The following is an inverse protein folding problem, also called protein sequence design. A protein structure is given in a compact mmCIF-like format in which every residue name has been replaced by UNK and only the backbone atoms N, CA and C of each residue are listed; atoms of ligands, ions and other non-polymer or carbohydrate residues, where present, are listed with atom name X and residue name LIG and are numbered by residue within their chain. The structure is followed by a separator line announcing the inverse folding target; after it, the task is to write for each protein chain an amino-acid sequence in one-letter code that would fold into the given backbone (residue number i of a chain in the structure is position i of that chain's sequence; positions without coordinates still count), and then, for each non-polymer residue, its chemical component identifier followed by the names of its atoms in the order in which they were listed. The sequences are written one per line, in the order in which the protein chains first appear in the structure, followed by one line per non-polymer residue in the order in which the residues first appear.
data_IF_829437554517
#
_entry.id   IF_829437554517
#
_cell.length_a   1.000
_cell.length_b   1.000
_cell.length_c   1.000
_cell.angle_alpha   90.00
_cell.angle_beta   90.00
_cell.angle_gamma   90.00
#
_symmetry.space_group_name_H-M   'P 1'
#
loop_
_entity.id
_entity.type
_entity.pdbx_description
1 polymer ?
#
# COMPACT_ATOMS: atom_id res chain seq x y z
N UNK A 1 72.69 -15.38 -25.93
CA UNK A 1 72.40 -14.10 -25.79
C UNK A 1 71.27 -13.53 -27.20
N UNK A 2 69.75 -14.12 -26.77
CA UNK A 2 68.98 -13.19 -27.19
C UNK A 2 67.51 -14.02 -27.42
N UNK A 3 66.37 -13.67 -26.43
CA UNK A 3 65.31 -14.19 -25.96
C UNK A 3 64.41 -13.27 -27.20
N UNK A 4 63.41 -14.31 -27.62
CA UNK A 4 62.41 -13.57 -28.47
C UNK A 4 61.05 -14.44 -27.59
N UNK A 5 60.64 -13.54 -26.98
CA UNK A 5 59.36 -14.42 -26.33
C UNK A 5 58.19 -13.99 -27.01
N UNK A 6 57.32 -14.54 -27.03
CA UNK A 6 55.71 -14.19 -27.63
C UNK A 6 55.21 -15.33 -27.08
N UNK A 7 54.13 -14.72 -25.99
CA UNK A 7 52.93 -15.41 -24.76
C UNK A 7 52.04 -14.99 -25.61
N UNK A 8 51.34 -16.21 -26.36
CA UNK A 8 49.80 -16.34 -26.69
C UNK A 8 48.95 -16.08 -24.94
N UNK A 9 47.99 -15.10 -25.11
CA UNK A 9 47.59 -14.79 -23.89
C UNK A 9 46.08 -15.05 -24.54
N UNK A 10 45.28 -16.25 -24.02
CA UNK A 10 44.45 -16.82 -23.99
C UNK A 10 43.04 -16.30 -23.12
N UNK A 11 42.65 -14.87 -23.73
CA UNK A 11 41.37 -14.79 -22.86
C UNK A 11 40.45 -15.74 -22.87
N UNK A 12 40.58 -16.38 -21.16
CA UNK A 12 39.09 -17.25 -20.93
C UNK A 12 38.08 -16.30 -20.59
N UNK A 13 37.05 -16.05 -21.52
CA UNK A 13 35.73 -15.80 -20.88
C UNK A 13 35.02 -16.74 -20.01
N UNK A 14 35.02 -15.81 -18.15
CA UNK A 14 35.16 -16.66 -17.55
C UNK A 14 33.41 -15.89 -17.40
N UNK A 15 32.76 -16.82 -17.64
CA UNK A 15 30.68 -16.06 -17.64
C UNK A 15 30.67 -15.61 -16.16
N UNK A 16 30.42 -14.36 -15.88
CA UNK A 16 30.24 -13.32 -14.66
C UNK A 16 28.68 -14.32 -14.38
N UNK A 17 28.48 -15.38 -13.10
CA UNK A 17 27.16 -16.02 -12.78
C UNK A 17 26.94 -14.77 -12.34
N UNK A 18 25.91 -14.22 -12.88
CA UNK A 18 25.00 -12.83 -12.12
C UNK A 18 24.01 -13.50 -11.25
N UNK A 19 24.70 -12.79 -9.91
CA UNK A 19 24.18 -13.74 -8.59
C UNK A 19 22.48 -12.61 -8.86
N UNK A 20 21.63 -13.76 -8.95
CA UNK A 20 20.31 -13.67 -9.26
C UNK A 20 20.05 -12.80 -7.77
N UNK A 21 19.59 -11.52 -8.46
CA UNK A 21 19.09 -10.95 -6.84
C UNK A 21 18.03 -11.49 -7.39
N UNK A 22 17.59 -12.28 -5.99
CA UNK A 22 16.29 -12.33 -5.25
C UNK A 22 15.93 -11.17 -4.59
N UNK A 23 15.19 -10.31 -5.74
CA UNK A 23 14.54 -9.01 -5.09
C UNK A 23 13.44 -9.62 -4.70
N UNK A 24 13.74 -8.62 -3.16
CA UNK A 24 13.35 -9.31 -2.01
C UNK A 24 11.66 -8.53 -2.44
N UNK A 25 11.11 -10.11 -2.64
CA UNK A 25 9.62 -9.82 -2.82
C UNK A 25 9.30 -10.26 -0.62
N UNK A 26 9.75 -9.04 -0.08
CA UNK A 26 9.48 -7.99 1.15
C UNK A 26 8.42 -7.31 0.76
N UNK A 27 6.93 -7.56 0.14
CA UNK A 27 5.86 -6.53 -0.58
C UNK A 27 5.74 -6.06 0.89
N UNK A 28 5.51 -5.00 1.53
CA UNK A 28 4.81 -3.68 1.51
C UNK A 28 3.73 -3.96 2.37
N UNK A 29 4.51 -4.80 3.29
CA UNK A 29 3.61 -5.08 5.01
C UNK A 29 4.43 -3.67 5.65
N UNK A 30 2.95 -3.03 5.40
CA UNK A 30 2.56 -1.82 6.32
C UNK A 30 3.95 -1.09 6.41
N UNK A 31 3.22 0.30 5.88
CA UNK A 31 4.12 1.43 5.59
C UNK A 31 3.21 2.12 7.05
N UNK A 32 2.33 2.19 7.79
CA UNK A 32 1.16 2.68 8.83
C UNK A 32 2.45 3.75 10.20
N UNK A 33 3.21 2.57 9.98
CA UNK A 33 4.78 3.47 10.87
C UNK A 33 5.28 4.32 10.48
N UNK A 34 4.91 4.70 9.50
CA UNK A 34 5.82 6.24 8.57
C UNK A 34 4.42 7.32 8.42
N UNK A 35 3.18 6.82 8.38
CA UNK A 35 2.37 8.00 8.83
C UNK A 35 2.47 8.35 10.17
N UNK A 36 2.53 9.61 10.04
CA UNK A 36 2.59 10.30 11.63
C UNK A 36 1.88 11.63 11.13
N UNK A 37 1.47 12.27 11.68
CA UNK A 37 0.76 13.54 12.07
C UNK A 37 1.83 14.67 12.26
N UNK A 38 2.03 15.49 10.67
CA UNK A 38 3.06 16.47 10.41
C UNK A 38 3.77 17.25 11.90
N UNK A 39 4.75 16.53 12.34
CA UNK A 39 5.79 17.03 12.76
C UNK A 39 7.41 16.29 13.43
N UNK A 40 7.18 15.48 12.24
CA UNK A 40 8.68 15.05 11.76
C UNK A 40 8.98 14.89 10.19
N UNK A 41 9.48 15.47 9.46
CA UNK A 41 10.40 15.78 7.93
C UNK A 41 10.07 14.51 6.84
N UNK A 42 8.83 13.67 6.93
CA UNK A 42 9.41 12.53 6.51
C UNK A 42 9.11 12.58 5.27
N UNK A 43 9.66 13.02 3.88
CA UNK A 43 9.13 13.69 2.78
C UNK A 43 8.77 12.51 1.58
N UNK A 44 8.98 11.30 2.16
CA UNK A 44 8.34 10.30 1.29
C UNK A 44 7.10 10.20 1.07
N UNK A 45 5.77 10.34 1.88
CA UNK A 45 4.83 10.11 2.03
C UNK A 45 4.06 10.94 1.21
N UNK A 46 4.21 12.71 1.29
CA UNK A 46 3.99 13.59 0.45
C UNK A 46 3.98 13.87 -1.12
N UNK A 47 5.12 12.58 -1.41
CA UNK A 47 5.27 11.74 -2.97
C UNK A 47 3.83 11.56 -3.40
N UNK A 48 2.77 11.67 -4.68
CA UNK A 48 2.51 11.37 -5.18
C UNK A 48 2.40 9.76 -5.13
N UNK A 49 1.62 8.87 -4.84
CA UNK A 49 1.81 7.47 -5.00
C UNK A 49 1.27 6.98 -6.68
N UNK A 50 1.44 6.09 -6.90
CA UNK A 50 1.14 5.31 -8.20
C UNK A 50 1.13 3.66 -7.29
N UNK A 51 -0.23 3.49 -7.90
CA UNK A 51 -0.90 2.25 -7.59
C UNK A 51 -0.94 1.85 -9.24
N UNK A 52 -0.86 0.11 -8.31
CA UNK A 52 -0.29 -0.78 -9.79
C UNK A 52 -1.06 -2.09 -9.43
N UNK A 53 -2.11 -2.08 -8.40
CA UNK A 53 -2.27 -3.50 -7.62
C UNK A 53 -3.37 -3.02 -6.83
N UNK A 54 -4.48 -3.76 -6.56
CA UNK A 54 -5.73 -4.10 -5.61
C UNK A 54 -4.80 -3.43 -4.44
N UNK A 55 -5.79 -2.21 -4.09
CA UNK A 55 -5.03 -1.38 -3.24
C UNK A 55 -5.79 -0.77 -1.72
N UNK A 56 -6.01 -0.48 -0.69
CA UNK A 56 -6.16 0.09 0.26
C UNK A 56 -4.94 1.09 0.71
N UNK A 57 -5.62 2.92 0.19
CA UNK A 57 -4.90 3.95 0.58
C UNK A 57 -5.12 4.61 1.99
N UNK A 58 -4.63 4.74 2.92
CA UNK A 58 -4.86 4.97 3.85
C UNK A 58 -4.11 6.58 3.72
N UNK A 59 -5.11 7.58 3.86
CA UNK A 59 -4.61 9.34 3.21
C UNK A 59 -4.74 9.98 5.31
N UNK A 60 -3.96 10.58 4.93
CA UNK A 60 -4.09 11.89 6.30
C UNK A 60 -3.28 13.45 5.51
N UNK A 61 -4.28 13.96 4.85
CA UNK A 61 -3.65 15.38 4.33
C UNK A 61 -3.57 16.31 4.97
N UNK A 62 -2.93 16.90 4.43
CA UNK A 62 -2.47 18.46 5.35
C UNK A 62 -3.73 19.26 6.00
N UNK A 63 -4.92 19.61 5.33
CA UNK A 63 -6.36 19.90 5.77
C UNK A 63 -5.96 18.87 7.31
N UNK A 64 -6.12 17.98 7.28
CA UNK A 64 -6.30 17.36 9.01
C UNK A 64 -5.60 17.46 10.29
N UNK A 65 -4.65 18.58 9.83
CA UNK A 65 -4.00 19.09 10.86
C UNK A 65 -4.37 20.66 11.42
N UNK A 66 -5.65 20.97 10.93
CA UNK A 66 -6.52 21.99 11.09
C UNK A 66 -7.13 21.61 12.24
N UNK A 67 -7.45 19.95 12.60
CA UNK A 67 -8.14 19.68 13.75
C UNK A 67 -7.45 20.40 15.56
N UNK A 68 -7.99 20.19 16.43
CA UNK A 68 -7.59 20.76 17.77
C UNK A 68 -6.66 19.37 17.76
N UNK A 69 -5.89 19.79 18.97
CA UNK A 69 -4.30 18.70 18.83
C UNK A 69 -4.44 17.82 19.67
N UNK A 70 -5.78 17.72 20.45
CA UNK A 70 -6.05 16.67 21.37
C UNK A 70 -7.03 15.66 20.07
N UNK A 71 -7.81 16.22 19.60
CA UNK A 71 -8.71 15.48 18.83
C UNK A 71 -8.06 14.97 17.53
N UNK A 72 -6.93 15.73 16.81
CA UNK A 72 -6.24 15.24 16.24
C UNK A 72 -5.54 13.82 16.05
N UNK A 73 -4.92 13.70 17.52
CA UNK A 73 -3.97 12.88 17.77
C UNK A 73 -5.06 11.26 18.48
N UNK A 74 -6.14 11.20 19.03
CA UNK A 74 -7.06 10.48 18.84
C UNK A 74 -7.70 10.05 17.52
N UNK A 75 -8.17 10.59 16.65
CA UNK A 75 -8.18 10.69 15.43
C UNK A 75 -7.31 9.55 14.71
N UNK A 76 -6.16 10.04 14.54
CA UNK A 76 -4.87 9.67 14.00
C UNK A 76 -4.62 8.12 14.48
N UNK A 77 -5.24 8.05 15.86
CA UNK A 77 -4.68 6.36 16.21
C UNK A 77 -6.07 6.16 16.59
N UNK A 78 -6.92 6.43 16.16
CA UNK A 78 -8.05 5.42 15.96
C UNK A 78 -7.98 5.29 14.70
N UNK A 79 -7.74 5.69 13.85
CA UNK A 79 -7.59 5.35 12.06
C UNK A 79 -6.77 4.52 12.13
N UNK A 80 -5.17 4.50 12.83
CA UNK A 80 -4.54 3.06 12.88
C UNK A 80 -4.89 2.04 13.29
N UNK A 81 -5.74 2.62 14.26
CA UNK A 81 -5.81 0.71 15.01
C UNK A 81 -6.90 0.32 14.67
N UNK A 82 -7.97 0.97 14.06
CA UNK A 82 -9.00 0.58 13.11
C UNK A 82 -8.26 -0.22 11.57
N UNK A 83 -7.55 0.60 10.95
CA UNK A 83 -6.76 -0.25 10.17
C UNK A 83 -6.11 -1.23 10.28
N UNK A 84 -5.47 -1.30 11.51
CA UNK A 84 -4.44 -2.80 11.62
C UNK A 84 -4.87 -3.44 12.06
N UNK A 85 -6.27 -3.44 12.03
CA UNK A 85 -7.09 -4.80 12.64
C UNK A 85 -7.79 -5.59 11.58
N UNK A 86 -8.02 -4.97 10.27
CA UNK A 86 -7.72 -5.43 8.95
C UNK A 86 -7.18 -5.63 8.20
N UNK A 87 -5.71 -5.14 8.31
CA UNK A 87 -4.56 -5.57 7.81
C UNK A 87 -4.54 -6.81 7.13
N UNK A 88 -4.48 -7.71 8.01
CA UNK A 88 -4.31 -9.25 8.03
C UNK A 88 -5.24 -9.82 7.16
N UNK A 89 -6.35 -9.68 6.74
CA UNK A 89 -7.51 -10.24 5.67
C UNK A 89 -6.94 -9.55 4.45
N UNK A 90 -7.07 -8.39 4.62
CA UNK A 90 -6.58 -7.38 2.97
C UNK A 90 -5.10 -8.26 2.76
N UNK A 91 -4.14 -8.83 3.26
CA UNK A 91 -3.14 -8.99 3.40
C UNK A 91 -2.94 -10.55 2.42
N UNK A 92 -3.82 -11.19 3.32
CA UNK A 92 -4.52 -12.81 3.28
C UNK A 92 -5.03 -12.68 1.54
N UNK A 93 -5.88 -11.47 1.66
CA UNK A 93 -6.41 -11.46 -0.55
C UNK A 93 -5.96 -10.37 -1.51
N UNK A 94 -4.39 -10.77 -0.72
CA UNK A 94 -3.29 -9.84 -2.04
C UNK A 94 -3.76 -8.93 -2.35
N UNK A 95 -4.45 -7.79 -1.00
CA UNK A 95 -4.66 -6.55 -1.51
C UNK A 95 -3.54 -5.93 -0.46
N UNK A 96 -3.17 -4.44 -1.25
CA UNK A 96 -1.86 -4.01 -0.61
C UNK A 96 -2.48 -2.99 0.47
N UNK A 97 -1.61 -2.36 1.38
CA UNK A 97 -2.12 -1.64 2.49
C UNK A 97 -1.26 -0.53 2.31
N UNK A 98 -1.40 0.83 1.72
CA UNK A 98 -0.48 2.00 1.13
C UNK A 98 -0.92 3.26 2.32
N UNK A 99 0.46 3.97 2.57
CA UNK A 99 0.12 4.75 3.43
C UNK A 99 0.40 6.46 2.42
N UNK A 100 0.02 7.44 2.32
CA UNK A 100 0.21 8.47 1.84
C UNK A 100 -0.34 9.63 2.60
N UNK A 101 0.50 11.21 2.49
CA UNK A 101 0.07 12.51 3.21
C UNK A 101 -0.09 13.34 1.42
N UNK A 102 -0.09 13.05 0.12
CA UNK A 102 -0.08 13.39 -0.69
C UNK A 102 -1.41 13.96 -1.21
N UNK A 103 -2.25 14.90 -1.34
CA UNK A 103 -3.20 15.35 -1.92
C UNK A 103 -3.62 14.25 -3.83
N UNK A 104 -2.73 13.90 -3.79
CA UNK A 104 -3.14 13.29 -5.33
C UNK A 104 -2.65 11.71 -4.99
N UNK A 105 -2.78 10.96 -6.19
CA UNK A 105 -2.39 9.15 -6.23
C UNK A 105 -2.71 8.99 -7.42
N UNK A 106 -1.79 8.56 -8.35
CA UNK A 106 -2.20 7.59 -9.60
C UNK A 106 -2.33 6.56 -9.86
N UNK A 107 -3.15 6.21 -10.62
CA UNK A 107 -3.30 4.54 -11.10
C UNK A 107 -2.49 4.59 -11.67
N UNK A 108 -2.30 3.09 -11.65
CA UNK A 108 -1.94 2.33 -13.36
C UNK A 108 -3.01 1.84 -14.11
N UNK A 109 -3.15 1.80 -15.33
CA UNK A 109 -4.45 1.18 -15.94
C UNK A 109 -3.94 0.27 -16.61
N UNK A 110 -4.40 -0.97 -17.02
CA UNK A 110 -4.16 -1.97 -17.95
C UNK A 110 -3.49 -1.48 -19.40
N UNK A 111 -4.42 -0.52 -20.00
CA UNK A 111 -3.76 0.50 -20.96
C UNK A 111 -2.48 0.96 -21.20
N UNK A 112 -1.59 0.91 -20.32
CA UNK A 112 -1.00 2.22 -19.92
C UNK A 112 -1.25 3.49 -19.81
N UNK A 113 -2.57 4.47 -19.89
CA UNK A 113 -2.80 4.86 -19.22
C UNK A 113 -2.30 5.18 -17.39
N UNK A 114 -2.92 6.47 -16.85
CA UNK A 114 -2.67 6.67 -15.93
C UNK A 114 -4.11 7.45 -15.41
N UNK A 115 -5.16 7.03 -14.89
CA UNK A 115 -5.83 8.01 -14.19
C UNK A 115 -5.42 8.19 -12.62
N UNK A 116 -5.53 9.80 -12.51
CA UNK A 116 -5.29 10.62 -11.44
C UNK A 116 -7.18 10.95 -10.35
N UNK A 117 -6.26 11.08 -9.25
CA UNK A 117 -7.70 10.51 -7.73
C UNK A 117 -6.56 11.62 -7.00
N UNK A 118 -7.77 12.81 -7.12
CA UNK A 118 -7.54 13.74 -6.44
C UNK A 118 -8.25 13.37 -4.67
N UNK A 119 -7.43 13.82 -3.63
CA UNK A 119 -7.94 13.76 -2.21
C UNK A 119 -8.50 14.58 -1.75
N UNK A 120 -7.76 15.84 -2.53
CA UNK A 120 -8.18 17.48 -1.70
C UNK A 120 -9.31 17.90 -1.77
N UNK A 121 -10.16 18.63 -1.07
CA UNK A 121 -11.03 19.25 -0.80
C UNK A 121 -12.83 18.03 -0.21
N UNK A 122 -11.81 16.97 0.31
CA UNK A 122 -12.94 16.06 0.79
C UNK A 122 -13.03 17.01 2.29
N UNK A 123 -14.73 16.46 2.80
CA UNK A 123 -15.42 16.74 3.82
C UNK A 123 -14.54 16.28 5.24
N UNK A 124 -13.99 15.42 5.17
CA UNK A 124 -12.80 14.73 6.00
C UNK A 124 -11.46 14.80 5.58
N UNK A 125 -10.45 15.15 5.49
CA UNK A 125 -9.21 15.21 5.24
C UNK A 125 -8.12 14.37 5.37
N UNK A 126 -8.82 13.12 5.98
CA UNK A 126 -8.30 11.34 6.31
C UNK A 126 -9.49 10.37 6.32
N UNK A 127 -8.77 9.63 5.62
CA UNK A 127 -9.51 8.34 5.43
C UNK A 127 -9.15 7.32 4.61
N UNK A 128 -9.98 6.46 3.84
CA UNK A 128 -9.69 5.39 3.02
C UNK A 128 -9.52 5.64 1.56
N UNK A 129 -8.94 5.70 0.57
CA UNK A 129 -8.81 4.99 -1.10
C UNK A 129 -9.38 3.81 -1.28
N UNK A 130 -10.01 3.19 -2.24
CA UNK A 130 -9.64 1.75 -2.25
C UNK A 130 -9.94 1.85 -3.67
N UNK A 131 -8.74 1.12 -3.89
CA UNK A 131 -8.11 0.84 -5.80
C UNK A 131 -8.16 -0.41 -5.94
N UNK A 132 -9.17 -0.77 -7.06
CA UNK A 132 -9.03 -1.94 -8.46
C UNK A 132 -8.28 -1.12 -9.25
N UNK A 133 -6.71 -1.16 -9.84
CA UNK A 133 -6.91 -0.48 -11.01
C UNK A 133 -7.76 -1.28 -12.55
N UNK A 134 -8.60 -1.97 -12.39
CA UNK A 134 -9.55 -2.23 -13.44
C UNK A 134 -10.35 -1.39 -12.85
N UNK A 135 -11.01 -1.23 -11.89
CA UNK A 135 -12.61 -0.86 -11.48
C UNK A 135 -12.65 0.32 -11.36
N UNK A 136 -13.88 1.04 -10.88
CA UNK A 136 -13.94 2.20 -9.97
C UNK A 136 -13.04 2.73 -8.52
N UNK A 137 -12.46 3.42 -8.62
CA UNK A 137 -12.29 4.02 -6.88
C UNK A 137 -13.36 4.11 -6.13
N UNK A 138 -13.08 3.81 -4.99
CA UNK A 138 -13.94 4.32 -3.91
C UNK A 138 -13.29 5.40 -2.83
N UNK A 139 -14.16 6.07 -2.23
CA UNK A 139 -13.57 7.16 -1.15
C UNK A 139 -14.26 7.06 -0.21
N UNK A 140 -13.47 6.52 1.34
CA UNK A 140 -14.53 6.56 2.43
C UNK A 140 -13.44 7.57 3.35
N UNK A 141 -13.99 8.77 3.98
CA UNK A 141 -13.88 9.93 4.21
C UNK A 141 -13.95 9.74 6.14
N UNK A 142 -13.33 9.90 6.78
CA UNK A 142 -13.17 9.85 8.14
C UNK A 142 -12.44 8.31 8.83
N UNK A 143 -12.81 8.33 9.92
CA UNK A 143 -12.75 6.83 10.89
C UNK A 143 -14.11 5.77 10.63
N UNK A 144 -13.60 4.52 10.42
CA UNK A 144 -14.11 3.52 10.03
C UNK A 144 -13.75 2.49 11.30
N UNK A 145 -15.01 2.20 12.09
CA UNK A 145 -14.51 0.81 12.66
C UNK A 145 -14.30 -0.22 12.19
N UNK A 146 -13.50 -1.33 12.93
CA UNK A 146 -12.59 -2.51 11.92
C UNK A 146 -13.80 -3.41 11.02
N UNK A 147 -15.07 -3.34 12.37
CA UNK A 147 -16.44 -4.13 11.46
C UNK A 147 -17.16 -3.77 10.54
N UNK A 148 -17.04 -2.18 10.57
CA UNK A 148 -17.82 -1.06 9.19
C UNK A 148 -16.88 -1.22 8.32
N UNK A 149 -15.69 -1.15 8.31
CA UNK A 149 -14.08 -0.73 7.64
C UNK A 149 -14.27 -2.12 6.85
N UNK A 150 -14.48 -3.19 7.40
CA UNK A 150 -14.43 -4.76 6.75
C UNK A 150 -15.46 -4.60 5.50
N UNK A 151 -16.76 -4.23 5.64
CA UNK A 151 -17.56 -4.44 5.28
C UNK A 151 -17.93 -3.77 4.45
N UNK A 152 -17.08 -2.84 3.79
CA UNK A 152 -17.00 -1.77 2.87
C UNK A 152 -15.74 -2.40 1.96
N UNK A 153 -14.70 -3.18 2.78
CA UNK A 153 -13.56 -3.43 1.93
C UNK A 153 -14.22 -4.96 1.32
N UNK A 154 -15.37 -5.85 1.97
CA UNK A 154 -16.06 -6.88 1.60
C UNK A 154 -17.10 -6.52 0.31
N UNK A 155 -17.73 -5.57 0.25
CA UNK A 155 -18.51 -4.98 -0.95
C UNK A 155 -17.36 -4.50 -2.07
N UNK A 156 -16.72 -3.58 -1.70
CA UNK A 156 -15.86 -2.93 -2.64
C UNK A 156 -14.56 -4.14 -3.41
N UNK A 157 -14.19 -5.37 -2.72
CA UNK A 157 -13.20 -6.46 -3.28
C UNK A 157 -13.74 -7.77 -3.58
N UNK A 158 -14.88 -7.49 -3.03
CA UNK A 158 -15.71 -9.49 -3.27
C UNK A 158 -14.82 -10.17 -2.05
N UNK A 159 -14.69 -9.49 -1.49
CA UNK A 159 -13.98 -10.90 -0.26
C UNK A 159 -15.18 -11.96 0.40
N UNK A 160 -14.70 -13.11 1.21
CA UNK A 160 -15.14 -13.97 1.59
C UNK A 160 -15.70 -13.45 3.06
N UNK A 161 -16.76 -14.18 3.13
CA UNK A 161 -17.47 -13.63 4.74
C UNK A 161 -16.44 -14.77 5.39
N UNK A 162 -16.02 -14.60 6.32
CA UNK A 162 -15.42 -15.53 7.80
C UNK A 162 -16.12 -16.39 7.93
N UNK A 163 -17.37 -16.32 8.04
CA UNK A 163 -19.14 -16.97 8.53
C UNK A 163 -18.83 -18.40 7.66
N UNK A 164 -18.16 -18.52 6.36
CA UNK A 164 -18.23 -19.55 5.70
C UNK A 164 -17.45 -20.47 5.83
N UNK A 165 -16.61 -20.70 6.62
CA UNK A 165 -15.46 -21.59 7.30
C UNK A 165 -16.18 -22.81 7.90
N UNK A 166 -17.31 -22.90 8.39
CA UNK A 166 -17.90 -23.58 9.04
C UNK A 166 -17.83 -24.84 8.30
N UNK A 167 -17.21 -25.85 9.01
CA UNK A 167 -17.38 -27.37 8.24
C UNK A 167 -18.79 -27.64 8.23
N UNK A 168 -19.82 -28.56 7.59
CA UNK A 168 -20.75 -28.70 7.62
C UNK A 168 -20.41 -29.43 8.56
N UNK A 169 -21.78 -29.83 10.07
CA UNK A 169 -21.88 -30.39 10.53
C UNK A 169 -22.42 -31.69 10.58
N UNK A 170 -21.28 -32.96 10.22
CA UNK A 170 -21.60 -34.20 9.94
C UNK A 170 -22.54 -34.79 11.33
N UNK A 171 -24.25 -34.84 11.01
CA UNK A 171 -24.84 -35.58 11.91
C UNK A 171 -24.77 -37.07 11.53
N UNK A 172 -24.36 -37.75 12.20
CA UNK A 172 -24.16 -39.25 12.33
C UNK A 172 -25.58 -39.82 13.60
#
# INVERSE_FOLDING_TARGET
MRIGALVALVCVAACRTRPLVRMGQQSDSVDLAQLVPHGSTDSSLAAPRVITTPSVVLFWLHAADTLSGDDQADTFDDLKYYTAQVAPALAASGIQLVATNADTVFVSLPNARRRTILLSGLDYPYGYLLIDPGGPERILTGVYEDGDLMDELRAYFDLPDDSTSAPPRATT
#
